data_IF_782621344915
#
_entry.id   IF_782621344915
#
_cell.length_a   1.000
_cell.length_b   1.000
_cell.length_c   1.000
_cell.angle_alpha   90.00
_cell.angle_beta   90.00
_cell.angle_gamma   90.00
#
_symmetry.space_group_name_H-M   'P 1'
#
loop_
_entity.id
_entity.type
_entity.pdbx_description
1 polymer ?
#
# COMPACT_ATOMS: atom_id res chain seq x y z
N UNK A 1 16.20 3.31 31.50
CA UNK A 1 15.00 4.28 30.50
C UNK A 1 15.30 4.51 28.96
N UNK A 2 15.19 4.21 28.27
CA UNK A 2 15.60 4.45 26.70
C UNK A 2 14.87 5.64 25.99
N UNK A 3 15.22 6.82 26.15
CA UNK A 3 15.26 8.48 25.65
C UNK A 3 15.43 7.76 24.21
N UNK A 4 14.01 8.15 23.23
CA UNK A 4 14.68 7.90 21.75
C UNK A 4 15.20 9.39 21.49
N UNK A 5 16.56 9.25 21.13
CA UNK A 5 17.06 10.26 20.44
C UNK A 5 16.86 11.18 19.63
N UNK A 6 15.87 11.22 18.56
CA UNK A 6 14.96 11.29 17.94
C UNK A 6 14.39 12.76 18.16
N UNK A 7 13.73 12.24 19.59
CA UNK A 7 12.42 13.24 20.38
C UNK A 7 13.25 14.34 20.68
N UNK A 8 14.32 14.17 21.65
CA UNK A 8 15.61 15.32 21.78
C UNK A 8 15.93 16.51 20.82
N UNK A 9 16.50 15.61 19.60
CA UNK A 9 17.07 16.36 18.63
C UNK A 9 16.18 17.37 17.99
N UNK A 10 14.88 16.66 17.74
CA UNK A 10 14.11 17.18 17.09
C UNK A 10 12.97 18.79 17.58
N UNK A 11 13.37 18.61 19.02
CA UNK A 11 13.24 19.59 20.07
C UNK A 11 11.46 19.95 20.19
N UNK A 12 11.17 18.53 20.59
CA UNK A 12 9.63 18.41 20.45
C UNK A 12 9.25 18.84 21.91
N UNK A 13 8.62 19.74 22.32
CA UNK A 13 7.94 20.31 23.82
C UNK A 13 6.77 19.42 23.57
N UNK A 14 6.18 19.75 25.04
CA UNK A 14 4.74 19.76 24.78
C UNK A 14 3.67 21.01 23.94
N UNK A 15 4.25 22.03 23.73
CA UNK A 15 3.57 23.12 22.63
C UNK A 15 3.70 23.08 20.97
N UNK A 16 5.11 21.63 21.30
CA UNK A 16 5.51 21.19 19.41
C UNK A 16 4.08 21.56 18.57
N UNK A 17 4.15 21.80 17.32
CA UNK A 17 2.90 21.77 16.19
C UNK A 17 3.21 20.22 15.45
N UNK A 18 4.34 20.03 15.90
CA UNK A 18 4.59 18.50 15.57
C UNK A 18 4.85 17.56 16.42
N UNK A 19 3.49 17.46 17.49
CA UNK A 19 3.28 17.01 18.81
C UNK A 19 2.10 16.14 18.08
N UNK A 20 2.56 15.11 17.09
CA UNK A 20 2.13 14.32 16.53
C UNK A 20 1.01 13.39 17.79
N UNK A 21 -0.49 13.46 17.57
CA UNK A 21 -1.34 12.09 17.98
C UNK A 21 -0.79 11.29 17.48
N UNK A 22 -0.39 9.85 18.76
CA UNK A 22 -0.36 8.70 18.82
C UNK A 22 -0.87 7.83 17.68
N UNK A 23 -0.16 7.37 16.95
CA UNK A 23 -0.78 6.45 16.07
C UNK A 23 -2.29 5.87 16.46
N UNK A 24 -2.44 5.39 17.18
CA UNK A 24 -3.91 4.56 17.85
C UNK A 24 -4.54 5.80 18.01
N UNK A 25 -4.50 7.10 18.10
CA UNK A 25 -5.36 7.83 18.26
C UNK A 25 -6.33 7.94 16.39
N UNK A 26 -5.80 7.73 15.51
CA UNK A 26 -6.13 7.81 14.28
C UNK A 26 -6.95 6.32 13.75
N UNK A 27 -6.48 5.28 14.75
CA UNK A 27 -6.67 3.32 14.09
C UNK A 27 -7.97 3.51 15.48
N UNK A 28 -9.21 2.87 14.84
CA UNK A 28 -9.72 2.21 15.73
C UNK A 28 -9.97 0.99 17.04
N UNK A 29 -8.78 0.06 16.19
CA UNK A 29 -8.16 -0.72 17.13
C UNK A 29 -6.96 -0.44 18.18
N UNK A 30 -7.29 -0.91 19.72
CA UNK A 30 -6.17 -0.98 20.27
C UNK A 30 -4.91 -1.30 20.18
N UNK A 31 -3.96 -1.09 21.10
CA UNK A 31 -2.42 -1.13 20.65
C UNK A 31 -2.22 -3.07 21.02
N UNK A 32 -3.23 -3.21 21.89
CA UNK A 32 -3.07 -4.83 22.17
C UNK A 32 -3.43 -5.65 20.69
N UNK A 33 -4.37 -5.25 20.15
CA UNK A 33 -5.35 -6.30 18.89
C UNK A 33 -4.53 -5.72 17.78
N UNK A 34 -3.74 -4.96 17.44
CA UNK A 34 -3.13 -4.48 16.66
C UNK A 34 -1.46 -5.21 16.85
N UNK A 35 -1.47 -5.89 18.04
CA UNK A 35 -0.08 -6.24 18.07
C UNK A 35 -0.55 -7.65 17.85
N UNK A 36 -1.53 -8.17 18.37
CA UNK A 36 -2.19 -9.27 18.11
C UNK A 36 -2.23 -10.02 16.43
N UNK A 37 -2.45 -8.68 15.79
CA UNK A 37 -3.06 -8.71 14.04
C UNK A 37 -1.50 -8.77 13.73
N UNK A 38 -0.29 -8.25 13.98
CA UNK A 38 1.06 -8.32 13.62
C UNK A 38 1.53 -9.63 13.62
N UNK A 39 1.11 -9.95 14.68
CA UNK A 39 1.75 -11.64 15.09
C UNK A 39 1.13 -12.76 14.55
N UNK A 40 -0.20 -12.84 13.94
CA UNK A 40 -0.85 -13.39 13.17
C UNK A 40 -0.14 -13.38 11.91
N UNK A 41 -0.08 -15.17 11.80
CA UNK A 41 0.21 -15.46 10.79
C UNK A 41 -0.25 -15.29 9.31
N UNK A 42 0.79 -14.67 8.86
CA UNK A 42 -0.47 -14.34 6.84
C UNK A 42 -0.83 -15.54 6.45
N UNK A 43 -1.76 -15.16 5.85
CA UNK A 43 -2.15 -16.62 5.03
C UNK A 43 -1.29 -16.82 3.59
N UNK A 44 -0.95 -17.89 3.70
CA UNK A 44 0.19 -18.62 2.67
C UNK A 44 0.09 -18.34 1.15
N UNK A 45 -1.73 -18.84 1.25
CA UNK A 45 -1.99 -18.50 -0.70
C UNK A 45 -2.05 -16.89 -0.88
N UNK A 46 -2.31 -16.22 -0.31
CA UNK A 46 -2.50 -14.25 -0.55
C UNK A 46 -1.68 -14.13 -0.99
N UNK A 47 -0.38 -14.71 0.46
CA UNK A 47 1.09 -14.26 0.60
C UNK A 47 2.09 -14.59 -1.17
N UNK A 48 1.27 -15.75 -1.62
CA UNK A 48 1.70 -16.57 -2.65
C UNK A 48 1.28 -15.36 -3.71
N UNK A 49 0.12 -14.94 -3.73
CA UNK A 49 -0.38 -14.10 -5.12
C UNK A 49 0.29 -12.64 -5.17
N UNK A 50 0.53 -11.93 -3.69
CA UNK A 50 1.51 -10.87 -3.51
C UNK A 50 2.86 -11.05 -4.31
N UNK A 51 3.36 -11.65 -4.07
CA UNK A 51 5.20 -12.68 -4.59
C UNK A 51 4.69 -12.51 -5.82
N UNK A 52 3.76 -13.23 -6.41
CA UNK A 52 3.45 -13.45 -8.22
C UNK A 52 3.55 -11.79 -8.72
N UNK A 53 2.58 -11.15 -8.30
CA UNK A 53 2.19 -9.92 -8.79
C UNK A 53 2.96 -9.02 -8.59
N UNK A 54 3.49 -8.95 -7.63
CA UNK A 54 5.04 -7.59 -7.15
C UNK A 54 6.45 -8.05 -7.93
N UNK A 55 6.58 -9.45 -8.67
CA UNK A 55 7.26 -9.52 -9.13
C UNK A 55 7.18 -9.38 -10.74
N UNK A 56 5.99 -9.63 -11.19
CA UNK A 56 5.53 -9.27 -12.31
C UNK A 56 5.48 -7.68 -12.54
N UNK A 57 5.30 -6.67 -11.44
CA UNK A 57 4.93 -5.54 -11.36
C UNK A 57 3.39 -5.03 -11.73
N UNK A 58 2.65 -6.18 -12.00
CA UNK A 58 1.19 -5.91 -11.81
C UNK A 58 0.16 -5.88 -10.61
N UNK A 59 -0.99 -5.40 -10.94
CA UNK A 59 -1.77 -4.63 -9.69
C UNK A 59 -2.93 -6.21 -9.29
N UNK A 60 -2.74 -6.34 -8.13
CA UNK A 60 -3.03 -7.48 -7.52
C UNK A 60 -4.47 -7.09 -7.17
N UNK A 61 -5.63 -7.61 -7.78
CA UNK A 61 -7.29 -7.57 -7.32
C UNK A 61 -7.95 -7.53 -8.24
N UNK A 62 -9.66 -7.98 -8.71
CA UNK A 62 -10.38 -8.04 -9.43
C UNK A 62 -10.41 -7.07 -10.74
N UNK A 63 -11.01 -7.57 -11.46
CA UNK A 63 -10.86 -6.71 -12.76
C UNK A 63 -11.87 -4.87 -12.79
N UNK A 64 -12.66 -4.99 -11.82
CA UNK A 64 -13.06 -3.77 -11.74
C UNK A 64 -12.75 -3.24 -10.56
N UNK A 65 -11.78 -3.86 -9.64
CA UNK A 65 -11.11 -2.75 -8.71
C UNK A 65 -10.00 -2.03 -9.49
N UNK A 66 -9.11 -3.07 -10.41
CA UNK A 66 -8.22 -2.22 -11.04
C UNK A 66 -8.69 -1.07 -12.29
N UNK A 67 -9.69 -1.41 -12.92
CA UNK A 67 -10.40 -0.77 -13.41
C UNK A 67 -11.21 0.88 -12.96
N UNK A 68 -11.28 0.85 -11.63
CA UNK A 68 -11.74 2.09 -10.71
C UNK A 68 -10.60 2.72 -9.90
N UNK A 69 -9.02 1.87 -9.62
CA UNK A 69 -7.94 2.62 -9.55
C UNK A 69 -7.19 2.90 -10.83
N UNK A 70 -7.51 2.81 -11.73
CA UNK A 70 -6.88 3.20 -13.49
C UNK A 70 -7.25 4.46 -13.47
N UNK A 71 -8.99 4.63 -13.42
CA UNK A 71 -9.86 5.56 -13.07
C UNK A 71 -9.47 6.92 -12.45
N UNK A 72 -9.33 6.62 -11.21
CA UNK A 72 -8.51 7.45 -9.99
C UNK A 72 -7.45 7.94 -10.29
N UNK A 73 -6.44 7.08 -10.60
CA UNK A 73 -5.12 7.26 -11.01
C UNK A 73 -4.74 7.95 -12.06
N UNK A 74 -5.62 7.86 -12.95
CA UNK A 74 -5.90 8.55 -14.55
C UNK A 74 -4.29 7.84 -15.70
N UNK A 75 -4.13 6.47 -15.30
CA UNK A 75 -3.07 5.61 -15.62
C UNK A 75 -3.44 4.34 -16.12
N UNK A 76 -3.08 3.48 -16.86
CA UNK A 76 -3.55 2.31 -17.43
C UNK A 76 -2.52 1.17 -16.46
N UNK A 77 -3.00 0.14 -15.98
CA UNK A 77 -2.10 -1.22 -15.89
C UNK A 77 -2.51 -2.04 -16.27
N UNK A 78 -3.53 -2.30 -16.86
CA UNK A 78 -3.67 -3.24 -18.24
C UNK A 78 -2.67 -2.93 -19.01
N UNK A 79 -2.60 -4.87 -19.60
CA UNK A 79 -1.33 -4.37 -20.70
C UNK A 79 -2.23 -4.27 -22.01
N UNK A 80 -1.59 -2.86 -23.07
CA UNK A 80 -1.60 -3.29 -24.21
C UNK A 80 -1.19 -4.31 -25.33
N UNK A 81 -1.97 -4.64 -26.33
CA UNK A 81 -1.64 -5.59 -27.38
C UNK A 81 -0.01 -5.29 -27.43
N UNK A 82 0.93 -6.21 -27.08
CA UNK A 82 2.20 -6.38 -27.73
C UNK A 82 2.51 -5.64 -29.24
N UNK A 83 3.41 -4.66 -29.55
CA UNK A 83 3.89 -4.42 -31.01
C UNK A 83 2.76 -3.22 -31.47
N UNK A 84 3.33 -2.83 -32.83
CA UNK A 84 2.44 -2.28 -33.24
C UNK A 84 1.20 -2.39 -34.30
N UNK A 85 0.24 -1.57 -34.18
CA UNK A 85 -0.94 -1.86 -34.82
C UNK A 85 -0.49 -2.55 -36.03
N UNK A 86 -1.39 -3.70 -36.56
CA UNK A 86 -0.82 -4.59 -37.39
C UNK A 86 -1.74 -3.20 -38.60
N UNK A 87 -1.20 -3.24 -39.93
CA UNK A 87 -1.62 -2.38 -40.78
C UNK A 87 -3.01 -3.39 -41.44
N UNK A 88 -4.02 -2.19 -41.21
CA UNK A 88 -5.18 -2.75 -41.63
C UNK A 88 -5.06 -2.77 -43.63
N UNK A 89 -5.38 -4.09 -43.88
CA UNK A 89 -5.20 -4.14 -45.72
C UNK A 89 -6.77 -4.09 -46.01
N UNK A 90 -7.16 -2.78 -46.68
CA UNK A 90 -8.14 -2.41 -46.70
C UNK A 90 -8.19 -3.28 -48.53
N UNK A 91 -10.04 -4.67 -48.87
CA UNK A 91 -10.19 -5.36 -48.94
C UNK A 91 -11.27 -4.47 -50.43
#
# INVERSE_FOLDING_TARGET
>A
MAHPSAKIHCGIDKYDPLGVNQLFDYVEKGRKEWKEFIEAPDNPDEMKGIKEKTRTSRPLGTNDFIERLEGQLKRVFKLKPKGKPKKKVDK
#
